data_IF_032866998052
#
_entry.id   IF_032866998052
#
_cell.length_a   1.000
_cell.length_b   1.000
_cell.length_c   1.000
_cell.angle_alpha   90.00
_cell.angle_beta   90.00
_cell.angle_gamma   90.00
#
_symmetry.space_group_name_H-M   'P 1'
#
loop_
_entity.id
_entity.type
_entity.pdbx_description
1 polymer ?
#
# COMPACT_ATOMS: atom_id res chain seq x y z
N UNK A 1 -20.44 -8.51 13.39
CA UNK A 1 -20.48 -9.34 12.42
C UNK A 1 -21.60 -8.29 11.35
N UNK A 2 -21.17 -8.35 9.88
CA UNK A 2 -22.27 -8.03 8.95
C UNK A 2 -22.86 -9.15 8.58
N UNK A 3 -23.64 -8.86 7.91
CA UNK A 3 -24.91 -10.03 7.96
C UNK A 3 -25.00 -9.90 6.41
N UNK A 4 -24.67 -10.96 5.50
CA UNK A 4 -25.01 -10.70 4.20
C UNK A 4 -26.33 -10.59 3.52
N UNK A 5 -26.55 -9.57 2.50
CA UNK A 5 -27.67 -9.54 1.91
C UNK A 5 -27.94 -9.91 0.40
N UNK A 6 -26.72 -9.81 -0.08
CA UNK A 6 -26.28 -10.18 -1.55
C UNK A 6 -25.26 -10.77 -2.08
N UNK A 7 -24.97 -11.33 -2.95
CA UNK A 7 -23.35 -12.06 -3.24
C UNK A 7 -22.85 -11.14 -3.13
N UNK A 8 -21.48 -12.05 -2.99
CA UNK A 8 -20.15 -10.88 -3.06
C UNK A 8 -19.82 -10.52 -4.43
N UNK A 9 -19.36 -8.76 -4.55
CA UNK A 9 -19.11 -8.44 -5.98
C UNK A 9 -17.38 -8.65 -5.64
N UNK A 10 -16.71 -9.13 -7.08
CA UNK A 10 -14.97 -8.88 -6.40
C UNK A 10 -14.71 -8.20 -7.84
N UNK A 11 -14.20 -6.82 -7.08
CA UNK A 11 -13.41 -6.00 -7.79
C UNK A 11 -11.60 -6.48 -7.90
N UNK A 12 -11.41 -6.33 -9.45
CA UNK A 12 -9.97 -6.44 -9.68
C UNK A 12 -9.41 -4.99 -9.52
N UNK A 13 -8.14 -4.46 -8.63
CA UNK A 13 -7.69 -3.47 -8.61
C UNK A 13 -7.07 -3.12 -9.96
N UNK A 14 -7.29 -1.93 -11.18
CA UNK A 14 -6.39 -1.70 -12.41
C UNK A 14 -5.33 -0.58 -12.30
N UNK A 15 -5.46 -0.24 -10.65
CA UNK A 15 -4.24 0.54 -10.07
C UNK A 15 -4.10 0.45 -8.50
N UNK A 16 -2.47 0.60 -8.31
CA UNK A 16 -2.32 1.02 -7.40
C UNK A 16 -1.02 1.89 -7.45
N UNK A 17 -1.15 2.52 -6.59
CA UNK A 17 -0.27 4.30 -6.54
C UNK A 17 -0.12 4.75 -5.33
N UNK A 18 1.29 4.68 -5.10
CA UNK A 18 1.92 5.84 -4.56
C UNK A 18 1.60 7.18 -4.67
N UNK A 19 1.47 7.45 -3.47
CA UNK A 19 0.52 9.42 -3.65
C UNK A 19 2.44 10.29 -3.95
N UNK A 20 1.90 11.39 -4.83
CA UNK A 20 3.32 12.11 -4.69
C UNK A 20 3.12 13.20 -3.90
N UNK A 21 4.72 13.83 -3.26
CA UNK A 21 4.48 15.18 -2.67
C UNK A 21 3.98 16.17 -3.06
N UNK A 22 3.59 16.22 -4.50
CA UNK A 22 2.70 17.12 -5.39
C UNK A 22 1.11 16.96 -5.06
N UNK A 23 0.68 16.02 -5.19
CA UNK A 23 -0.50 15.64 -4.50
C UNK A 23 -0.56 16.52 -3.03
N UNK A 24 0.00 15.61 -2.43
CA UNK A 24 0.03 15.86 -0.71
C UNK A 24 0.01 17.48 -0.77
N UNK A 25 0.84 18.52 -1.56
CA UNK A 25 1.10 19.81 -1.63
C UNK A 25 -0.53 20.31 -2.08
N UNK A 26 -0.98 19.74 -2.63
CA UNK A 26 -2.18 20.43 -3.08
C UNK A 26 -3.72 20.28 -2.63
N UNK A 27 -3.02 18.96 -1.62
CA UNK A 27 -4.23 19.06 -0.42
C UNK A 27 -5.33 17.70 -1.04
N UNK A 28 -5.11 16.67 -1.53
CA UNK A 28 -5.61 15.67 -2.56
C UNK A 28 -5.26 14.76 -1.02
N UNK A 29 -6.09 13.37 -1.37
CA UNK A 29 -6.30 12.47 -0.66
C UNK A 29 -4.75 11.67 -0.85
N UNK A 30 -4.08 11.05 0.06
CA UNK A 30 -2.89 10.54 0.02
C UNK A 30 -2.53 9.24 1.27
N UNK A 31 -3.79 9.24 1.98
CA UNK A 31 -3.58 8.54 3.33
C UNK A 31 -4.91 8.01 4.44
N UNK A 32 -4.15 8.19 5.67
CA UNK A 32 -5.04 7.88 6.76
C UNK A 32 -4.17 8.71 7.47
N UNK A 33 -4.69 9.49 8.94
CA UNK A 33 -3.71 9.81 9.92
C UNK A 33 -3.89 8.03 11.00
N UNK A 34 -2.75 7.26 10.56
CA UNK A 34 -2.49 5.70 11.14
C UNK A 34 -2.41 5.86 12.85
N UNK A 35 -1.47 7.10 13.25
CA UNK A 35 -1.51 7.07 14.84
C UNK A 35 -2.54 7.62 15.44
N UNK A 36 -3.18 8.78 14.84
CA UNK A 36 -4.27 9.77 15.36
C UNK A 36 -3.27 10.78 16.47
N UNK A 37 -2.16 11.05 15.95
CA UNK A 37 -1.36 11.82 16.60
C UNK A 37 -0.80 13.06 15.65
N UNK A 38 -0.76 14.15 15.62
CA UNK A 38 0.00 15.34 14.94
C UNK A 38 1.55 14.47 14.99
N UNK A 39 2.43 15.80 14.06
CA UNK A 39 4.43 15.76 14.00
C UNK A 39 4.64 14.65 15.06
N UNK A 40 4.80 13.31 14.94
CA UNK A 40 5.23 12.40 16.05
C UNK A 40 7.10 12.50 15.45
N UNK A 41 7.72 12.06 16.07
CA UNK A 41 9.29 11.09 15.75
C UNK A 41 10.43 12.31 14.81
N UNK A 42 9.94 13.64 14.93
CA UNK A 42 10.46 14.38 13.86
C UNK A 42 9.86 14.51 12.69
N UNK A 43 9.11 13.54 12.39
CA UNK A 43 8.72 13.86 10.70
C UNK A 43 7.22 14.58 11.21
N UNK A 44 7.32 15.70 10.35
CA UNK A 44 5.73 16.45 9.83
C UNK A 44 4.67 15.46 9.74
N UNK A 45 3.59 15.61 9.78
CA UNK A 45 2.57 15.03 9.00
C UNK A 45 2.17 15.86 7.95
N UNK A 46 1.62 15.76 7.14
CA UNK A 46 0.76 16.26 5.90
C UNK A 46 -0.24 16.72 6.23
N UNK A 47 -0.97 17.55 5.31
CA UNK A 47 -1.96 18.24 5.48
C UNK A 47 -3.34 17.57 6.43
N UNK A 48 -3.70 18.04 7.05
CA UNK A 48 -5.31 16.98 7.49
C UNK A 48 -4.25 15.41 9.00
N UNK A 49 -3.10 15.99 9.51
CA UNK A 49 -2.91 14.84 10.34
C UNK A 49 -2.24 13.43 9.80
N UNK A 50 -2.21 13.91 7.86
CA UNK A 50 -2.31 12.52 7.60
C UNK A 50 -0.43 11.93 7.68
N UNK A 51 -0.29 10.98 7.84
CA UNK A 51 1.09 10.04 7.83
C UNK A 51 1.18 9.06 6.53
N UNK A 52 1.76 9.47 5.84
CA UNK A 52 2.28 8.63 4.64
C UNK A 52 3.97 8.93 4.12
N UNK A 53 4.84 8.74 5.07
CA UNK A 53 6.45 8.51 4.96
C UNK A 53 6.64 7.69 3.73
N UNK A 54 5.98 6.73 3.19
CA UNK A 54 6.23 5.86 2.00
C UNK A 54 6.42 7.19 0.61
N UNK A 55 5.90 8.04 0.63
CA UNK A 55 6.12 9.44 0.10
C UNK A 55 7.76 9.42 -0.17
N UNK A 56 8.14 9.95 0.76
CA UNK A 56 9.04 10.80 1.10
C UNK A 56 9.86 9.08 0.86
N UNK A 57 9.69 7.92 1.16
CA UNK A 57 11.30 7.24 0.76
C UNK A 57 10.54 6.79 -1.11
N UNK A 58 9.90 6.95 -1.86
CA UNK A 58 9.26 6.96 -2.80
C UNK A 58 10.57 7.88 -3.97
N UNK A 59 9.96 9.19 -3.09
CA UNK A 59 11.20 10.49 -3.55
C UNK A 59 12.61 10.06 -3.60
N UNK A 60 12.75 9.27 -2.31
CA UNK A 60 14.21 9.33 -2.22
C UNK A 60 15.21 8.41 -2.70
N UNK A 61 14.67 6.91 -3.38
CA UNK A 61 14.77 5.93 -4.00
C UNK A 61 15.68 6.00 -4.96
N UNK A 62 15.12 6.89 -6.01
CA UNK A 62 15.91 7.26 -7.10
C UNK A 62 17.32 7.51 -7.20
N UNK A 63 17.49 8.32 -6.35
CA UNK A 63 18.66 8.83 -6.14
C UNK A 63 19.68 7.58 -5.30
N UNK A 64 19.80 6.31 -4.93
CA UNK A 64 20.55 5.64 -4.50
C UNK A 64 21.14 5.14 -5.56
N UNK A 65 20.52 4.93 -6.56
CA UNK A 65 20.78 4.40 -8.23
C UNK A 65 21.13 5.43 -9.12
N UNK A 66 21.99 6.36 -9.41
CA UNK A 66 21.67 7.49 -10.14
C UNK A 66 21.57 6.89 -11.91
N UNK A 67 22.75 5.78 -12.11
CA UNK A 67 22.81 5.27 -13.74
C UNK A 67 21.13 4.50 -13.79
N UNK A 68 20.75 3.97 -12.36
CA UNK A 68 19.78 2.96 -13.15
C UNK A 68 18.74 3.37 -11.54
N UNK A 69 17.80 4.25 -11.80
CA UNK A 69 17.37 4.96 -10.62
C UNK A 69 15.91 3.81 -10.20
N UNK A 70 16.24 4.02 -8.91
CA UNK A 70 14.55 3.02 -8.56
C UNK A 70 13.46 3.81 -8.66
N UNK A 71 12.82 2.88 -9.23
CA UNK A 71 11.01 3.67 -9.88
C UNK A 71 10.03 2.63 -8.89
N UNK A 72 9.52 2.51 -7.45
CA UNK A 72 8.85 2.16 -7.31
C UNK A 72 7.36 2.11 -7.89
N UNK A 73 7.19 3.03 -8.51
CA UNK A 73 5.78 3.34 -9.45
C UNK A 73 5.76 2.75 -10.00
N UNK A 74 6.58 2.71 -11.51
CA UNK A 74 6.84 1.96 -12.46
C UNK A 74 6.68 0.43 -12.22
N UNK A 75 7.10 0.02 -11.40
CA UNK A 75 7.57 -1.59 -10.83
C UNK A 75 5.95 -1.95 -10.58
N UNK A 76 5.28 -1.23 -9.58
CA UNK A 76 3.88 -1.76 -9.42
C UNK A 76 3.07 -1.96 -10.55
N UNK A 77 3.04 -0.65 -11.79
CA UNK A 77 2.76 -0.36 -12.99
C UNK A 77 2.71 -1.67 -14.02
N UNK A 78 3.81 -2.07 -13.85
CA UNK A 78 4.61 -2.73 -14.65
C UNK A 78 3.79 -4.56 -14.31
N UNK A 79 3.77 -4.41 -13.28
CA UNK A 79 3.64 -5.71 -12.52
C UNK A 79 1.61 -5.94 -12.54
N UNK A 80 0.97 -4.84 -12.13
CA UNK A 80 -0.64 -4.62 -12.33
C UNK A 80 -1.11 -5.04 -13.86
N UNK A 81 -0.57 -4.06 -14.77
CA UNK A 81 -0.54 -4.43 -16.07
C UNK A 81 -0.29 -5.82 -17.01
N UNK A 82 0.69 -6.96 -16.01
CA UNK A 82 0.82 -7.85 -16.17
C UNK A 82 -0.25 -8.66 -16.32
N UNK A 83 -0.68 -9.53 -17.91
CA UNK A 83 -1.61 -10.28 -17.97
C UNK A 83 -1.49 -11.87 -17.10
N UNK A 84 0.15 -12.39 -17.26
CA UNK A 84 0.11 -13.48 -16.80
C UNK A 84 1.27 -13.49 -16.10
N UNK A 85 1.96 -13.90 -15.31
CA UNK A 85 3.21 -14.08 -14.66
C UNK A 85 4.19 -15.23 -15.47
N UNK A 86 5.37 -14.73 -16.14
CA UNK A 86 6.32 -15.39 -16.79
C UNK A 86 7.77 -14.72 -16.72
N UNK A 87 8.47 -15.03 -17.92
CA UNK A 87 9.88 -14.75 -18.04
C UNK A 87 10.43 -13.09 -18.31
N UNK A 88 8.97 -12.23 -18.54
CA UNK A 88 9.22 -11.23 -18.97
C UNK A 88 8.71 -9.71 -17.98
N UNK A 89 7.46 -10.20 -17.13
CA UNK A 89 6.77 -9.73 -16.51
C UNK A 89 5.93 -10.86 -15.36
N UNK A 90 5.97 -10.36 -14.10
CA UNK A 90 5.10 -10.86 -13.39
C UNK A 90 3.76 -9.87 -12.45
N UNK A 91 3.08 -11.09 -12.47
CA UNK A 91 1.96 -10.42 -12.21
C UNK A 91 1.26 -9.56 -10.47
N UNK A 92 1.19 -8.65 -10.29
CA UNK A 92 0.49 -8.36 -9.01
C UNK A 92 -1.14 -8.20 -9.60
N UNK A 93 -1.72 -8.91 -8.89
CA UNK A 93 -2.99 -9.04 -8.61
C UNK A 93 -3.65 -9.07 -7.40
N UNK A 94 -4.58 -8.05 -7.45
CA UNK A 94 -4.88 -7.34 -5.90
C UNK A 94 -6.25 -7.44 -6.51
N UNK A 95 -7.59 -8.16 -5.93
CA UNK A 95 -8.48 -8.71 -5.69
C UNK A 95 -9.53 -7.71 -4.51
N UNK A 96 -10.66 -7.36 -4.52
CA UNK A 96 -11.31 -6.61 -3.59
C UNK A 96 -12.51 -7.37 -3.33
N UNK A 97 -12.79 -8.25 -2.23
CA UNK A 97 -14.05 -9.29 -2.52
C UNK A 97 -14.60 -8.53 -1.43
N UNK A 98 -16.28 -7.58 -1.57
CA UNK A 98 -17.14 -7.05 -1.26
C UNK A 98 -18.46 -7.98 -0.50
N UNK A 99 -18.41 -8.52 0.08
CA UNK A 99 -19.65 -9.16 0.67
C UNK A 99 -20.61 -7.94 1.21
N UNK A 100 -21.85 -7.62 0.76
CA UNK A 100 -22.49 -6.60 1.22
C UNK A 100 -23.48 -6.67 2.19
N UNK A 101 -23.60 -6.27 3.51
CA UNK A 101 -24.70 -6.39 4.29
C UNK A 101 -25.65 -5.05 4.59
N UNK A 102 -26.24 -4.95 5.21
CA UNK A 102 -26.97 -4.14 5.57
C UNK A 102 -26.52 -2.60 6.41
N UNK A 103 -25.74 -1.48 5.62
CA UNK A 103 -24.88 -0.63 6.30
C UNK A 103 -23.48 -0.92 7.08
N UNK A 104 -22.99 -2.60 6.23
CA UNK A 104 -22.12 -2.46 6.30
C UNK A 104 -21.86 -3.53 5.02
N UNK A 105 -20.38 -4.02 4.76
CA UNK A 105 -19.73 -4.78 4.20
C UNK A 105 -18.99 -5.65 4.93
N UNK A 106 -18.91 -7.24 4.53
CA UNK A 106 -17.33 -8.07 4.97
C UNK A 106 -16.40 -7.75 3.66
N UNK A 107 -14.96 -7.59 3.95
CA UNK A 107 -14.30 -6.81 2.99
C UNK A 107 -13.06 -8.30 2.88
N UNK A 108 -12.15 -8.64 1.87
CA UNK A 108 -11.43 -9.48 1.81
C UNK A 108 -10.40 -8.57 0.95
N UNK A 109 -9.17 -8.71 0.64
CA UNK A 109 -8.29 -8.26 -0.69
C UNK A 109 -7.87 -9.76 -0.62
N UNK A 110 -7.80 -10.01 -1.76
CA UNK A 110 -7.10 -11.56 -1.91
C UNK A 110 -5.94 -11.28 -2.88
N UNK A 111 -4.92 -12.39 -3.71
CA UNK A 111 -3.99 -12.63 -4.74
C UNK A 111 -5.18 -13.39 -5.94
N UNK A 112 -4.42 -13.75 -6.96
CA UNK A 112 -5.26 -14.40 -8.40
C UNK A 112 -4.99 -15.94 -7.81
N UNK A 113 -5.02 -16.50 -6.59
CA UNK A 113 -5.38 -17.78 -5.93
C UNK A 113 -6.60 -17.21 -5.04
N UNK A 114 -6.86 -16.15 -4.81
CA UNK A 114 -7.97 -16.01 -3.82
C UNK A 114 -7.26 -16.52 -2.33
N UNK A 115 -6.19 -16.32 -2.18
CA UNK A 115 -4.79 -16.21 -0.91
C UNK A 115 -5.58 -14.77 -0.35
N UNK A 116 -6.02 -14.79 0.54
CA UNK A 116 -6.13 -13.61 1.82
C UNK A 116 -4.94 -12.61 2.11
N UNK A 117 -4.83 -11.67 1.48
CA UNK A 117 -3.79 -11.00 1.98
C UNK A 117 -3.85 -9.69 2.55
N UNK A 118 -5.12 -9.74 2.64
CA UNK A 118 -6.28 -9.00 4.11
C UNK A 118 -7.57 -9.02 4.37
N UNK A 119 -7.24 -9.24 5.85
CA UNK A 119 -9.00 -9.42 6.02
C UNK A 119 -9.13 -11.27 6.07
N UNK A 120 -10.46 -11.19 6.33
CA UNK A 120 -11.76 -10.51 6.18
C UNK A 120 -12.10 -9.79 7.38
N UNK A 121 -12.61 -8.47 7.14
CA UNK A 121 -12.67 -7.60 8.03
C UNK A 121 -14.24 -6.90 7.64
N UNK A 122 -14.57 -6.25 8.61
CA UNK A 122 -16.18 -5.13 8.97
C UNK A 122 -15.60 -4.29 8.47
N UNK A 123 -16.44 -3.52 7.29
CA UNK A 123 -16.60 -2.15 7.12
C UNK A 123 -17.69 -1.78 6.64
N UNK A 124 -17.88 -0.52 7.71
CA UNK A 124 -18.91 0.20 7.58
C UNK A 124 -19.28 0.41 6.11
N UNK A 125 -20.72 1.03 5.90
CA UNK A 125 -21.12 1.17 4.52
C UNK A 125 -22.11 2.59 4.14
N UNK A 126 -22.34 3.44 4.16
CA UNK A 126 -23.15 4.40 4.16
C UNK A 126 -23.78 4.56 2.14
N UNK A 127 -24.83 5.36 2.59
CA UNK A 127 -26.33 5.22 1.40
C UNK A 127 -25.40 5.80 0.51
N UNK A 128 -24.26 6.08 0.33
CA UNK A 128 -23.66 6.52 -1.10
C UNK A 128 -22.46 5.74 -1.41
N UNK A 129 -22.63 4.76 -0.40
CA UNK A 129 -21.61 3.36 -1.05
C UNK A 129 -20.03 3.64 -0.75
N UNK A 130 -19.99 4.77 0.57
CA UNK A 130 -18.46 4.70 0.82
C UNK A 130 -18.58 3.41 1.90
N UNK A 131 -17.23 2.78 1.86
CA UNK A 131 -16.73 1.70 2.73
C UNK A 131 -15.31 2.68 3.40
N UNK A 132 -15.62 1.97 4.93
CA UNK A 132 -14.34 2.00 5.78
C UNK A 132 -14.60 0.48 6.37
N UNK A 133 -13.32 0.30 6.83
CA UNK A 133 -12.84 -0.84 7.32
C UNK A 133 -11.50 -0.69 7.53
N UNK A 134 -11.17 -1.78 9.01
CA UNK A 134 -9.76 -1.68 9.33
C UNK A 134 -8.94 -3.46 9.36
N UNK A 135 -8.74 -3.69 9.09
CA UNK A 135 -7.95 -4.74 9.03
C UNK A 135 -6.31 -4.51 9.74
N UNK A 136 -6.37 -6.04 10.63
CA UNK A 136 -5.08 -6.37 11.44
C UNK A 136 -3.72 -5.73 10.49
N UNK A 137 -3.62 -6.44 9.25
CA UNK A 137 -2.65 -6.86 8.38
C UNK A 137 -2.79 -6.69 6.82
N UNK A 138 -1.81 -6.14 5.89
CA UNK A 138 -2.46 -6.53 4.34
C UNK A 138 -0.89 -6.62 4.00
N UNK A 139 -0.39 -7.56 3.30
CA UNK A 139 0.65 -8.12 2.88
C UNK A 139 0.72 -8.47 1.21
N UNK A 140 1.71 -7.99 0.56
CA UNK A 140 1.98 -8.04 -0.90
C UNK A 140 2.82 -7.58 -1.43
N UNK A 141 3.52 -8.02 -2.27
CA UNK A 141 4.96 -7.91 -2.71
C UNK A 141 5.26 -7.05 -4.05
N UNK A 142 5.59 -6.28 -4.59
CA UNK A 142 5.79 -5.40 -5.33
C UNK A 142 7.15 -6.29 -6.65
N UNK A 143 7.22 -6.93 -7.45
CA UNK A 143 8.12 -7.49 -8.46
C UNK A 143 8.74 -6.52 -8.70
N UNK A 144 10.11 -6.23 -8.95
CA UNK A 144 10.41 -5.13 -9.31
C UNK A 144 11.92 -5.48 -10.36
N UNK A 145 11.46 -5.85 -11.42
CA UNK A 145 12.84 -5.77 -12.89
C UNK A 145 14.14 -5.31 -12.65
N UNK A 146 14.96 -6.46 -12.60
CA UNK A 146 16.47 -6.22 -12.77
C UNK A 146 17.26 -6.82 -13.84
N UNK A 147 18.32 -6.30 -14.07
CA UNK A 147 18.96 -7.18 -15.03
C UNK A 147 19.50 -8.67 -14.85
N UNK A 148 18.93 -8.96 -13.63
CA UNK A 148 19.15 -10.74 -13.59
C UNK A 148 17.55 -11.14 -13.35
N UNK A 149 16.89 -10.75 -13.68
CA UNK A 149 15.60 -11.27 -13.16
C UNK A 149 14.33 -10.44 -11.90
N UNK A 150 13.43 -10.73 -11.21
CA UNK A 150 12.62 -10.15 -10.43
C UNK A 150 13.31 -10.36 -9.20
N UNK A 151 12.88 -8.94 -8.64
CA UNK A 151 13.26 -8.99 -6.64
C UNK A 151 12.17 -8.84 -6.33
N UNK A 152 11.68 -9.51 -5.47
CA UNK A 152 10.52 -9.27 -4.65
C UNK A 152 10.56 -8.16 -3.36
N UNK A 153 10.00 -7.41 -3.77
CA UNK A 153 9.82 -5.95 -2.94
C UNK A 153 8.61 -6.33 -1.47
N UNK A 154 8.85 -7.01 -0.81
CA UNK A 154 7.84 -7.37 0.37
C UNK A 154 7.44 -6.35 1.25
N UNK A 155 5.13 -6.03 0.81
CA UNK A 155 5.56 -5.05 1.91
C UNK A 155 4.17 -5.42 2.44
N UNK A 156 4.48 -5.56 3.77
CA UNK A 156 3.36 -6.13 4.99
C UNK A 156 3.22 -4.53 6.12
N UNK A 157 1.61 -4.77 5.74
CA UNK A 157 1.47 -3.41 6.44
C UNK A 157 0.55 -3.84 7.60
N UNK A 158 0.44 -2.94 8.81
CA UNK A 158 -0.13 -3.69 10.14
C UNK A 158 -1.05 -2.69 10.11
N UNK A 159 -2.06 -2.42 11.00
CA UNK A 159 -3.52 -1.26 11.92
C UNK A 159 -3.68 -0.80 10.48
N UNK A 160 -4.54 -1.59 9.33
CA UNK A 160 -4.75 -1.15 7.97
C UNK A 160 -5.79 -0.46 7.70
N UNK A 161 -5.73 0.90 7.77
CA UNK A 161 -7.36 1.19 6.86
C UNK A 161 -8.10 1.51 5.74
N UNK A 162 -8.70 1.06 5.44
CA UNK A 162 -9.35 0.62 4.08
C UNK A 162 -10.57 1.73 3.76
N UNK A 163 -10.05 2.06 3.33
CA UNK A 163 -11.93 3.78 2.30
C UNK A 163 -11.71 3.33 0.74
N UNK A 164 -13.00 3.30 0.56
CA UNK A 164 -13.60 3.20 -1.11
C UNK A 164 -14.93 3.79 -1.47
N UNK A 165 -14.95 3.71 -2.41
CA UNK A 165 -16.46 3.99 -2.63
C UNK A 165 -16.86 3.06 -3.90
N UNK A 166 -18.07 2.21 -3.18
CA UNK A 166 -18.38 1.30 -4.73
C UNK A 166 -19.70 1.66 -4.82
N UNK A 167 -19.59 1.69 -6.71
CA UNK A 167 -20.61 1.90 -7.35
C UNK A 167 -20.87 1.41 -8.98
N UNK A 168 -21.91 0.34 -8.87
CA UNK A 168 -22.29 -0.27 -10.26
C UNK A 168 -21.24 -0.91 -10.65
N UNK A 169 -20.47 -1.34 -10.20
CA UNK A 169 -19.82 -2.30 -10.73
C UNK A 169 -18.03 -1.42 -10.61
N UNK A 170 -17.81 -0.56 -10.50
CA UNK A 170 -16.75 0.16 -9.92
C UNK A 170 -16.48 0.41 -8.40
N UNK A 171 -14.99 0.14 -8.05
CA UNK A 171 -14.44 0.50 -6.70
C UNK A 171 -13.58 1.15 -6.78
N UNK A 172 -13.67 2.77 -6.65
CA UNK A 172 -13.18 3.94 -6.98
C UNK A 172 -12.99 4.54 -5.75
N UNK A 173 -11.79 5.70 -5.32
CA UNK A 173 -11.32 6.33 -4.28
C UNK A 173 -10.90 5.44 -3.04
N UNK A 174 -10.05 4.65 -3.62
CA UNK A 174 -9.75 3.78 -2.37
C UNK A 174 -8.36 4.13 -1.69
N UNK A 175 -8.13 3.66 -0.64
CA UNK A 175 -7.04 4.86 0.29
C UNK A 175 -6.96 3.32 1.11
N UNK A 176 -5.45 2.95 0.96
CA UNK A 176 -5.11 1.83 2.06
C UNK A 176 -3.83 2.12 2.46
N UNK A 177 -4.04 2.93 3.95
CA UNK A 177 -2.82 3.26 4.86
C UNK A 177 -2.60 2.44 6.26
N UNK A 178 -1.31 2.47 6.55
CA UNK A 178 -0.97 1.43 7.81
C UNK A 178 0.44 1.70 7.80
N UNK A 179 0.68 0.40 8.66
CA UNK A 179 2.01 0.48 9.44
C UNK A 179 3.06 -0.66 8.68
N UNK A 180 3.91 -0.22 8.57
CA UNK A 180 4.84 -0.83 8.17
C UNK A 180 6.21 -0.96 9.06
N UNK A 181 6.06 -2.25 10.26
CA UNK A 181 7.07 -2.02 11.23
C UNK A 181 8.31 -2.24 11.62
N UNK A 182 9.24 -1.63 11.36
CA UNK A 182 10.28 -1.98 11.69
C UNK A 182 11.52 -3.14 11.07
N UNK A 183 10.91 -4.30 11.40
CA UNK A 183 11.56 -5.10 10.99
C UNK A 183 10.77 -5.28 9.63
N UNK A 184 9.73 -5.74 8.99
CA UNK A 184 9.44 -5.07 8.05
C UNK A 184 10.01 -4.30 7.08
N UNK A 185 10.05 -2.76 7.54
CA UNK A 185 10.47 -2.41 6.87
C UNK A 185 12.05 -2.20 6.27
N UNK A 186 12.91 -2.94 7.09
CA UNK A 186 14.44 -3.08 7.35
C UNK A 186 14.24 -3.75 6.07
N UNK A 187 13.86 -5.03 6.44
CA UNK A 187 13.02 -6.01 5.54
C UNK A 187 12.80 -5.66 4.04
N UNK A 188 11.98 -4.51 3.51
CA UNK A 188 11.61 -4.14 2.60
C UNK A 188 13.01 -3.38 1.66
N UNK A 189 13.80 -2.48 2.62
CA UNK A 189 14.94 -2.31 2.32
C UNK A 189 15.97 -2.81 1.95
N UNK A 190 16.22 -4.19 2.61
CA UNK A 190 16.95 -5.17 2.46
C UNK A 190 16.46 -5.90 0.71
N UNK A 191 15.32 -6.02 0.50
CA UNK A 191 14.99 -6.09 -0.72
C UNK A 191 15.44 -5.23 -2.11
N UNK A 192 15.27 -3.54 -1.84
CA UNK A 192 15.69 -2.92 -2.50
C UNK A 192 17.29 -2.60 -2.24
N UNK A 193 17.98 -3.19 -1.67
CA UNK A 193 19.49 -3.05 -1.49
C UNK A 193 19.82 -4.35 -2.58
N UNK A 194 19.30 -5.32 -3.00
CA UNK A 194 19.18 -6.52 -3.63
C UNK A 194 18.98 -5.73 -5.33
N UNK A 195 17.91 -4.94 -5.08
CA UNK A 195 17.30 -4.10 -6.87
C UNK A 195 18.76 -3.54 -7.21
N UNK A 196 20.45 -2.84 -6.02
CA UNK A 196 21.25 -2.23 -6.68
C UNK A 196 22.37 -3.30 -7.06
N UNK A 197 22.14 -4.50 -7.05
CA UNK A 197 23.08 -5.91 -7.59
C UNK A 197 24.31 -5.30 -6.49
N UNK A 198 24.42 -4.86 -5.00
CA UNK A 198 25.36 -4.54 -4.42
C UNK A 198 25.84 -3.15 -4.25
N UNK A 199 25.74 -2.82 -5.38
CA UNK A 199 26.23 -1.14 -5.40
C UNK A 199 26.08 0.10 -3.96
N UNK A 200 24.82 -0.57 -3.70
CA UNK A 200 24.36 0.32 -2.55
C UNK A 200 24.40 -0.93 -1.07
N UNK A 201 24.88 -0.82 0.13
CA UNK A 201 25.06 -0.78 1.23
C UNK A 201 24.05 -0.16 2.41
N UNK A 202 23.88 -1.04 3.15
CA UNK A 202 22.94 -0.68 4.54
C UNK A 202 22.90 0.94 4.84
N UNK A 203 24.31 0.89 5.02
CA UNK A 203 24.75 2.27 5.84
C UNK A 203 24.61 3.22 5.10
N UNK A 204 24.26 2.41 3.26
CA UNK A 204 24.35 4.23 2.44
C UNK A 204 22.87 4.65 2.50
N UNK A 205 21.67 3.45 2.88
CA UNK A 205 20.54 3.82 3.16
C UNK A 205 20.19 4.50 4.72
N UNK A 206 20.66 4.10 5.46
CA UNK A 206 20.42 4.39 6.93
C UNK A 206 20.19 5.75 7.05
N UNK A 207 20.82 6.69 6.57
CA UNK A 207 20.54 8.01 6.47
C UNK A 207 19.28 8.59 6.41
N UNK A 208 18.47 7.59 5.22
CA UNK A 208 17.10 7.81 4.50
C UNK A 208 16.03 7.27 5.68
N UNK A 209 16.58 6.44 6.36
CA UNK A 209 15.91 5.53 7.52
C UNK A 209 15.54 6.09 8.56
N UNK A 210 16.59 7.22 8.89
CA UNK A 210 16.37 7.87 10.38
C UNK A 210 14.95 9.23 10.54
N UNK A 211 14.57 9.51 9.28
CA UNK A 211 13.63 10.34 9.15
C UNK A 211 12.25 9.72 8.74
N UNK A 212 12.00 8.44 8.21
CA UNK A 212 11.02 7.52 7.69
C UNK A 212 10.39 7.13 9.06
N UNK A 213 11.25 7.04 10.30
CA UNK A 213 9.75 5.97 11.38
C UNK A 213 9.23 7.74 11.62
N UNK A 214 8.01 7.86 11.30
CA UNK A 214 7.44 8.64 11.76
C UNK A 214 6.15 8.41 12.89
N UNK A 215 5.99 7.21 13.16
CA UNK A 215 5.13 6.77 13.79
C UNK A 215 5.58 5.94 14.87
N UNK A 216 4.88 6.33 16.27
CA UNK A 216 5.03 5.56 17.60
C UNK A 216 4.74 4.22 18.03
N UNK A 217 5.48 3.21 17.83
CA UNK A 217 4.51 1.77 18.16
C UNK A 217 5.57 1.49 19.77
N UNK A 218 4.49 1.80 21.00
CA UNK A 218 5.05 1.67 21.92
C UNK A 218 5.71 2.49 22.63
N UNK A 219 6.90 2.41 23.18
CA UNK A 219 8.05 3.66 23.27
C UNK A 219 8.66 3.99 23.00
N UNK A 220 8.69 3.59 21.53
CA UNK A 220 9.64 4.65 20.39
C UNK A 220 9.33 4.78 19.45
N UNK A 221 10.02 4.91 18.64
CA UNK A 221 9.69 5.41 17.10
C UNK A 221 10.21 3.89 15.70
N UNK A 222 9.18 3.11 15.21
CA UNK A 222 9.26 1.84 15.48
C UNK A 222 8.32 1.58 14.05
N UNK A 223 7.70 2.31 13.73
CA UNK A 223 6.73 2.11 12.46
C UNK A 223 7.00 3.36 11.29
N UNK A 224 7.02 2.82 10.08
CA UNK A 224 6.84 3.99 9.00
C UNK A 224 5.14 3.78 8.59
N UNK A 225 4.46 4.89 8.29
CA UNK A 225 3.41 5.10 7.59
C UNK A 225 3.21 4.64 6.01
N UNK A 226 2.44 3.91 5.91
CA UNK A 226 2.89 3.52 4.44
C UNK A 226 1.04 3.87 4.15
N UNK A 227 0.55 4.67 2.70
CA UNK A 227 -0.74 5.19 1.76
C UNK A 227 -0.24 4.52 0.79
N UNK A 228 -1.28 4.06 0.19
CA UNK A 228 -1.60 3.88 -1.33
C UNK A 228 -2.75 4.05 -1.96
N UNK A 229 -3.15 4.64 -3.67
CA UNK A 229 -4.33 4.45 -4.03
C UNK A 229 -4.62 3.62 -4.65
N UNK A 230 -5.97 3.32 -5.34
CA UNK A 230 -6.09 2.50 -5.62
C UNK A 230 -7.82 2.59 -6.62
N UNK A 231 -7.83 2.10 -7.66
CA UNK A 231 -8.77 2.08 -7.91
C UNK A 231 -9.49 0.83 -9.03
N UNK A 232 -10.22 -0.07 -8.91
CA UNK A 232 -11.07 -1.40 -10.10
C UNK A 232 -12.29 -1.52 -10.08
N UNK A 233 -12.08 -2.66 -11.27
CA UNK A 233 -13.45 -3.00 -11.58
C UNK A 233 -14.42 -4.62 -10.94
N UNK A 234 -15.57 -4.53 -11.63
CA UNK A 234 -16.21 -5.50 -11.02
C UNK A 234 -15.33 -6.71 -11.91
N UNK A 235 -15.03 -7.92 -11.98
CA UNK A 235 -14.85 -9.13 -12.78
C UNK A 235 -16.36 -9.63 -13.27
N UNK A 236 -16.60 -10.10 -14.45
CA UNK A 236 -17.58 -10.12 -14.68
C UNK A 236 -18.34 -11.92 -14.12
#
# INVERSE_FOLDING_TARGET
MCVANAPAVVYHLTTLSIPTQTQANNGETIGHNVDFAGDVCGVPDYAGGVDNSLIDLAAALPALAPDDPIDLQSAIDAAIACPASGPTCTRLELNVRVTPGVGCASVVIEDEQQVPLGGPFVASVDGAGNLRGVTSEFGFTIPYDTTSGFVDLRVNLTQVTVTGTTAGGTLSNVVIGGLLAQPDFETFLMDVVQVTGGEVTFDDIAPILANLYDVVVGPSCSAMSAGFLAAGAATP
#
